data_IF_045862017440
#
_entry.id   IF_045862017440
#
_cell.length_a   1.000
_cell.length_b   1.000
_cell.length_c   1.000
_cell.angle_alpha   90.00
_cell.angle_beta   90.00
_cell.angle_gamma   90.00
#
_symmetry.space_group_name_H-M   'P 1'
#
loop_
_entity.id
_entity.type
_entity.pdbx_description
1 polymer ?
#
# COMPACT_ATOMS: atom_id res chain seq x y z
N UNK A 1 15.70 -3.81 11.22
CA UNK A 1 15.25 -3.72 9.62
C UNK A 1 16.33 -2.80 8.51
N UNK A 2 17.03 -3.29 7.81
CA UNK A 2 17.47 -2.74 6.90
C UNK A 2 16.85 -1.53 5.89
N UNK A 3 17.32 -0.54 6.28
CA UNK A 3 16.75 0.81 5.45
C UNK A 3 17.62 1.17 4.22
N UNK A 4 17.04 1.22 2.87
CA UNK A 4 17.48 1.47 1.49
C UNK A 4 17.03 2.90 1.25
N UNK A 5 17.70 3.53 0.15
CA UNK A 5 16.84 4.34 -0.67
C UNK A 5 16.02 3.88 -1.77
N UNK A 6 14.95 4.17 -1.77
CA UNK A 6 14.01 4.30 -3.13
C UNK A 6 14.59 4.80 -4.42
N UNK A 7 15.36 6.26 -4.55
CA UNK A 7 16.22 6.19 -5.83
C UNK A 7 17.17 5.45 -6.13
N UNK A 8 17.99 4.19 -5.73
CA UNK A 8 18.94 3.05 -6.19
C UNK A 8 17.88 2.09 -6.96
N UNK A 9 16.69 2.08 -6.11
CA UNK A 9 15.56 1.17 -7.22
C UNK A 9 14.66 1.27 -8.29
N UNK A 10 14.34 2.82 -8.18
CA UNK A 10 13.65 3.22 -9.36
C UNK A 10 13.66 2.71 -10.63
N UNK A 11 15.17 2.64 -11.00
CA UNK A 11 15.22 2.25 -12.96
C UNK A 11 14.57 0.87 -12.93
N UNK A 12 15.05 -0.26 -11.73
CA UNK A 12 14.64 -1.65 -11.87
C UNK A 12 13.03 -1.40 -11.80
N UNK A 13 12.63 -0.90 -10.77
CA UNK A 13 11.14 -1.50 -10.39
C UNK A 13 10.58 -1.06 -11.90
N UNK A 14 11.06 0.33 -12.37
CA UNK A 14 9.96 0.80 -13.85
C UNK A 14 10.59 -0.11 -15.08
N UNK A 15 11.77 -0.75 -14.77
CA UNK A 15 11.85 -1.65 -15.81
C UNK A 15 10.92 -2.71 -15.71
N UNK A 16 10.85 -3.60 -14.16
CA UNK A 16 9.91 -4.41 -14.06
C UNK A 16 8.62 -4.19 -14.25
N UNK A 17 7.84 -2.82 -14.16
CA UNK A 17 6.61 -3.22 -14.47
C UNK A 17 6.23 -2.81 -15.94
N UNK A 18 7.62 -2.79 -16.86
CA UNK A 18 7.02 -3.19 -18.72
C UNK A 18 7.92 -4.59 -19.09
N UNK A 19 8.28 -5.51 -17.68
CA UNK A 19 8.44 -6.73 -18.57
C UNK A 19 7.62 -7.76 -19.22
N UNK A 20 7.29 -7.56 -19.78
CA UNK A 20 6.42 -8.96 -20.58
C UNK A 20 6.83 -10.26 -20.17
N UNK A 21 8.16 -10.36 -20.06
CA UNK A 21 8.69 -11.68 -19.67
C UNK A 21 7.94 -12.47 -18.23
N UNK A 22 7.67 -11.87 -17.43
CA UNK A 22 7.17 -11.72 -15.83
C UNK A 22 5.78 -11.56 -15.99
N UNK A 23 5.33 -12.76 -15.89
CA UNK A 23 3.70 -12.53 -15.48
C UNK A 23 2.86 -11.52 -14.79
N UNK A 24 2.28 -10.49 -15.00
CA UNK A 24 1.68 -9.48 -14.15
C UNK A 24 0.91 -10.05 -12.98
N UNK A 25 1.42 -9.47 -11.84
CA UNK A 25 1.26 -9.70 -10.39
C UNK A 25 -0.14 -9.33 -10.27
N UNK A 26 -0.17 -8.31 -9.79
CA UNK A 26 -1.24 -7.11 -9.82
C UNK A 26 -1.44 -5.90 -10.68
N UNK A 27 -2.27 -5.00 -10.99
CA UNK A 27 -2.39 -3.72 -11.90
C UNK A 27 -1.25 -2.72 -10.65
N UNK A 28 -1.95 -2.41 -9.66
CA UNK A 28 -1.53 -1.66 -8.30
C UNK A 28 -1.10 -2.91 -7.31
N UNK A 29 -0.09 -2.95 -7.08
CA UNK A 29 0.71 -3.79 -5.99
C UNK A 29 1.03 -2.91 -4.85
N UNK A 30 0.62 -2.82 -3.62
CA UNK A 30 0.30 -1.31 -2.34
C UNK A 30 1.22 -2.46 -0.97
N UNK A 31 2.18 -1.40 -0.72
CA UNK A 31 3.18 -1.98 0.96
C UNK A 31 2.95 -0.88 1.87
N UNK A 32 2.73 -1.56 2.31
CA UNK A 32 3.09 -0.63 3.68
C UNK A 32 4.52 -0.59 4.04
N UNK A 33 5.35 0.24 4.73
CA UNK A 33 6.50 0.89 5.00
C UNK A 33 6.82 1.80 6.60
N UNK A 34 7.56 0.96 7.25
CA UNK A 34 7.90 1.92 8.66
C UNK A 34 8.91 3.09 8.30
N UNK A 35 9.53 3.43 7.03
CA UNK A 35 10.47 3.86 6.99
C UNK A 35 9.92 5.65 6.63
N UNK A 36 10.36 6.22 7.70
CA UNK A 36 9.84 7.84 7.89
C UNK A 36 10.01 8.56 7.11
N UNK A 37 11.19 8.30 6.37
CA UNK A 37 11.57 9.13 5.46
C UNK A 37 10.94 8.92 4.04
N UNK A 38 10.72 9.80 3.28
CA UNK A 38 10.05 9.75 1.95
C UNK A 38 10.84 9.20 0.82
N UNK A 39 11.78 9.62 0.84
CA UNK A 39 13.10 8.55 -0.30
C UNK A 39 13.30 7.18 0.58
N UNK A 40 13.13 6.29 1.49
CA UNK A 40 13.63 5.23 2.00
C UNK A 40 12.74 4.67 1.94
N UNK A 41 13.03 2.89 1.98
CA UNK A 41 12.06 1.85 2.34
C UNK A 41 13.25 0.85 2.72
N UNK A 42 12.64 0.30 3.52
CA UNK A 42 12.91 -1.56 4.28
C UNK A 42 13.43 -2.39 2.38
N UNK A 43 14.68 -2.75 3.21
CA UNK A 43 15.36 -3.56 1.93
C UNK A 43 14.45 -5.11 1.62
N UNK A 44 14.11 -5.59 3.10
CA UNK A 44 12.68 -6.60 2.51
C UNK A 44 12.33 -6.75 1.76
N UNK A 45 11.39 -5.12 1.40
CA UNK A 45 10.36 -4.90 0.76
C UNK A 45 10.96 -5.11 -0.91
N UNK A 46 11.90 -4.07 -1.24
CA UNK A 46 12.78 -4.66 -2.08
C UNK A 46 13.05 -5.79 -2.54
N UNK A 47 13.32 -7.24 -1.61
CA UNK A 47 13.82 -8.35 -1.87
C UNK A 47 12.30 -9.09 -2.05
N UNK A 48 11.11 -8.80 -1.41
CA UNK A 48 9.68 -9.29 -1.72
C UNK A 48 9.30 -8.82 -3.26
N UNK A 49 9.70 -7.50 -3.75
CA UNK A 49 9.28 -7.25 -5.53
C UNK A 49 9.68 -7.92 -6.19
N UNK A 50 11.74 -7.59 -6.09
CA UNK A 50 12.14 -8.69 -6.93
C UNK A 50 12.74 -9.63 -6.85
N UNK A 51 13.07 -10.27 -5.59
CA UNK A 51 13.58 -11.52 -5.76
C UNK A 51 12.76 -12.96 -5.30
N UNK A 52 11.98 -12.94 -4.51
CA UNK A 52 11.10 -13.78 -4.22
C UNK A 52 10.00 -14.19 -4.94
N UNK A 53 9.89 -14.47 -6.22
CA UNK A 53 9.16 -14.62 -7.25
C UNK A 53 8.87 -12.89 -7.73
N UNK A 54 8.89 -12.08 -8.69
CA UNK A 54 9.36 -11.14 -9.32
C UNK A 54 7.53 -10.97 -8.88
N UNK A 55 7.53 -9.36 -8.73
CA UNK A 55 6.26 -9.22 -8.70
C UNK A 55 6.08 -8.46 -9.53
N UNK A 56 5.47 -8.30 -11.03
CA UNK A 56 5.11 -7.14 -11.67
C UNK A 56 4.29 -6.60 -11.93
N UNK A 57 4.15 -5.32 -11.21
CA UNK A 57 3.05 -4.41 -11.46
C UNK A 57 2.83 -3.44 -12.23
N UNK A 58 1.86 -2.35 -12.74
CA UNK A 58 1.73 -1.38 -13.45
C UNK A 58 2.28 -0.45 -12.62
N UNK A 59 1.55 -0.41 -11.04
CA UNK A 59 1.82 0.88 -10.14
C UNK A 59 2.22 -0.06 -8.86
N UNK A 60 3.46 0.60 -8.44
CA UNK A 60 3.59 0.47 -6.78
C UNK A 60 3.29 1.48 -6.06
N UNK A 61 2.74 1.27 -4.52
CA UNK A 61 2.35 1.94 -3.87
C UNK A 61 3.10 1.67 -2.50
N UNK A 62 3.71 2.66 -1.91
CA UNK A 62 4.09 2.91 -0.90
C UNK A 62 3.52 3.33 0.17
N UNK A 63 3.37 2.96 1.06
CA UNK A 63 2.32 3.45 2.43
C UNK A 63 2.92 3.49 3.55
N UNK A 64 2.86 4.67 4.31
CA UNK A 64 3.36 4.68 5.89
C UNK A 64 2.32 5.94 6.61
N UNK A 65 2.42 5.31 7.86
CA UNK A 65 2.17 5.75 8.69
C UNK A 65 2.57 6.36 9.81
N UNK A 66 2.42 8.02 10.20
CA UNK A 66 2.84 8.69 11.29
C UNK A 66 1.82 8.57 12.15
N UNK A 67 1.88 8.03 13.25
CA UNK A 67 0.73 9.01 14.29
C UNK A 67 1.42 9.62 15.05
N UNK A 68 0.83 10.79 14.98
CA UNK A 68 1.12 12.09 15.96
C UNK A 68 0.62 12.28 17.23
N UNK A 69 1.46 13.03 17.96
CA UNK A 69 0.62 13.51 19.23
C UNK A 69 -0.56 13.95 19.58
N UNK A 70 -0.35 15.05 18.19
CA UNK A 70 -2.54 15.76 18.28
C UNK A 70 -3.11 14.58 18.39
N UNK A 71 -4.35 14.65 19.12
CA UNK A 71 -5.65 13.92 19.39
C UNK A 71 -6.14 13.64 18.02
N UNK A 72 -6.41 14.60 17.54
CA UNK A 72 -7.27 14.63 16.36
C UNK A 72 -6.49 14.84 14.99
N UNK A 73 -6.36 14.56 13.98
CA UNK A 73 -5.62 14.87 12.58
C UNK A 73 -5.59 14.23 12.20
N UNK A 74 -5.88 14.37 10.77
CA UNK A 74 -6.36 13.73 9.38
C UNK A 74 -5.48 14.30 8.46
N UNK A 75 -4.20 14.22 8.24
CA UNK A 75 -3.39 14.50 7.04
C UNK A 75 -3.03 13.49 6.06
N UNK A 76 -2.82 13.76 4.66
CA UNK A 76 -1.50 12.55 4.18
C UNK A 76 -0.84 14.20 3.26
N UNK A 77 -0.20 12.68 2.73
CA UNK A 77 0.95 13.28 1.66
C UNK A 77 0.69 12.83 0.71
N UNK A 78 0.69 12.99 -1.01
CA UNK A 78 1.35 11.76 -2.00
C UNK A 78 2.61 12.52 -2.08
N UNK A 79 3.35 11.68 -3.01
CA UNK A 79 4.78 12.04 -2.90
C UNK A 79 4.94 10.55 -4.47
N UNK A 80 5.08 11.23 -6.04
CA UNK A 80 5.47 10.78 -7.05
C UNK A 80 6.30 10.86 -7.49
N UNK A 81 7.43 9.72 -7.33
CA UNK A 81 8.57 8.71 -7.23
C UNK A 81 8.98 8.91 -8.46
N UNK A 82 7.86 7.97 -9.51
CA UNK A 82 8.23 8.02 -10.98
C UNK A 82 6.45 7.98 -11.20
N UNK A 83 6.56 8.89 -11.85
CA UNK A 83 5.36 9.15 -12.94
C UNK A 83 4.55 8.04 -13.20
N UNK A 84 3.22 8.17 -12.84
CA UNK A 84 2.55 7.00 -13.31
C UNK A 84 2.63 5.49 -13.33
N UNK A 85 4.27 5.00 -12.60
CA UNK A 85 4.50 3.83 -11.73
C UNK A 85 5.11 3.86 -10.64
N UNK A 86 5.36 5.10 -9.90
CA UNK A 86 6.00 4.77 -8.29
C UNK A 86 5.17 5.53 -7.62
N UNK A 87 4.61 5.52 -6.44
CA UNK A 87 3.73 6.65 -5.77
C UNK A 87 3.92 6.14 -4.40
N UNK A 88 4.45 7.01 -3.28
CA UNK A 88 4.49 6.89 -1.67
C UNK A 88 2.93 7.90 -1.06
N UNK A 89 2.80 7.14 -0.42
CA UNK A 89 1.35 7.80 0.52
C UNK A 89 1.77 7.65 1.93
N UNK A 90 1.94 9.12 2.46
CA UNK A 90 2.16 9.29 4.14
C UNK A 90 1.69 10.27 4.72
N UNK A 91 0.63 8.90 5.58
CA UNK A 91 -0.68 9.26 6.61
C UNK A 91 -0.11 9.70 7.62
N UNK A 92 -0.33 10.73 8.03
CA UNK A 92 -0.33 11.77 9.31
C UNK A 92 -1.64 11.34 10.09
N UNK A 93 -1.98 11.02 11.51
CA UNK A 93 -2.74 10.18 12.42
C UNK A 93 -2.70 11.13 13.50
N UNK A 94 -3.39 11.60 13.86
CA UNK A 94 -3.77 12.16 15.23
C UNK A 94 -3.83 10.44 16.33
N UNK A 95 -3.41 10.04 17.40
CA UNK A 95 -3.22 8.89 18.06
C UNK A 95 -4.64 8.72 18.79
N UNK A 96 -6.01 9.63 18.63
CA UNK A 96 -7.28 9.59 18.72
C UNK A 96 -8.13 8.96 17.91
N UNK A 97 -7.39 9.17 16.76
CA UNK A 97 -8.01 8.85 15.05
C UNK A 97 -8.20 7.48 14.80
N UNK A 98 -9.05 6.61 14.51
CA UNK A 98 -9.42 5.51 13.87
C UNK A 98 -8.35 5.40 12.49
N UNK A 99 -7.42 3.94 12.56
CA UNK A 99 -6.48 4.15 11.61
C UNK A 99 -7.48 3.04 10.40
N UNK A 100 -8.08 3.89 9.50
CA UNK A 100 -8.91 2.97 8.50
C UNK A 100 -8.02 2.90 7.19
N UNK A 101 -6.93 2.14 7.47
CA UNK A 101 -6.26 2.49 5.99
C UNK A 101 -6.60 2.18 4.84
N UNK A 102 -7.50 1.33 4.94
CA UNK A 102 -8.47 0.68 3.20
C UNK A 102 -9.16 2.30 2.91
N UNK A 103 -9.76 2.54 3.75
CA UNK A 103 -10.82 3.67 3.15
C UNK A 103 -9.75 4.96 3.35
N UNK A 104 -9.14 5.50 3.86
CA UNK A 104 -8.34 6.88 3.72
C UNK A 104 -7.78 6.32 2.32
N UNK A 105 -6.83 4.98 2.33
CA UNK A 105 -6.19 4.69 0.97
C UNK A 105 -7.29 5.19 -0.16
N UNK A 106 -8.73 4.21 -0.24
CA UNK A 106 -9.43 4.42 -1.41
C UNK A 106 -9.77 6.45 -1.43
N UNK A 107 -10.18 7.08 -0.01
CA UNK A 107 -9.78 8.68 -0.64
C UNK A 107 -9.38 9.22 -1.51
N UNK A 108 -8.27 9.00 -1.10
CA UNK A 108 -6.54 9.26 -1.43
C UNK A 108 -6.42 8.66 -3.33
N UNK A 109 -6.90 7.64 -3.25
CA UNK A 109 -6.63 7.61 -5.16
C UNK A 109 -8.39 8.04 -5.74
N UNK A 110 -9.20 8.21 -5.09
CA UNK A 110 -10.41 9.01 -5.34
C UNK A 110 -9.85 10.54 -5.71
N UNK A 111 -9.25 11.02 -4.78
CA UNK A 111 -9.06 12.05 -4.92
C UNK A 111 -7.88 12.60 -5.99
N UNK A 112 -6.65 11.78 -6.11
CA UNK A 112 -5.85 11.85 -6.99
C UNK A 112 -6.38 11.46 -8.73
N UNK A 113 -7.24 10.33 -8.54
CA UNK A 113 -8.28 10.33 -10.21
C UNK A 113 -8.95 11.55 -10.69
N UNK A 114 -9.87 12.07 -9.35
CA UNK A 114 -10.65 13.46 -9.91
C UNK A 114 -9.72 14.65 -9.80
N UNK A 115 -8.30 14.43 -9.63
CA UNK A 115 -7.55 15.48 -10.06
C UNK A 115 -6.96 14.95 -11.13
N UNK A 116 -7.22 14.03 -12.05
CA UNK A 116 -6.16 13.69 -13.51
C UNK A 116 -4.52 13.51 -13.15
N UNK A 117 -4.54 13.10 -11.54
CA UNK A 117 -2.98 12.37 -11.34
C UNK A 117 -2.98 11.45 -11.39
N UNK A 118 -3.49 9.68 -11.59
CA UNK A 118 -3.59 8.87 -12.02
C UNK A 118 -4.24 8.43 -12.49
N UNK A 119 -4.15 7.05 -13.10
CA UNK A 119 -5.36 6.31 -14.17
C UNK A 119 -4.81 5.26 -13.49
N UNK A 120 -6.43 4.55 -12.96
CA UNK A 120 -6.62 3.42 -12.14
C UNK A 120 -7.08 2.39 -12.53
N UNK A 121 -7.52 2.64 -14.04
CA UNK A 121 -8.38 1.74 -14.88
C UNK A 121 -7.30 0.54 -15.31
N UNK A 122 -7.81 -0.81 -15.55
CA UNK A 122 -6.84 -1.33 -16.09
C UNK A 122 -6.22 -1.52 -17.00
N UNK A 123 -4.73 -2.40 -17.29
CA UNK A 123 -4.10 -2.03 -18.24
C UNK A 123 -4.23 -3.49 -19.39
N UNK A 124 -4.89 -3.99 -19.20
CA UNK A 124 -5.39 -4.94 -20.10
C UNK A 124 -6.79 -4.45 -21.38
N UNK A 125 -6.11 -4.69 -22.60
CA UNK A 125 -7.31 -3.58 -23.43
C UNK A 125 -8.73 -3.68 -23.42
N UNK A 126 -9.09 -4.84 -22.83
CA UNK A 126 -10.26 -5.40 -23.00
C UNK A 126 -11.47 -5.01 -21.90
N UNK A 127 -10.45 -4.59 -21.06
CA UNK A 127 -10.74 -4.14 -19.59
C UNK A 127 -10.88 -2.58 -19.82
N UNK A 128 -9.64 -2.05 -20.00
CA UNK A 128 -9.26 -1.09 -20.18
C UNK A 128 -10.57 0.14 -21.11
N UNK A 129 -10.78 -0.53 -21.99
CA UNK A 129 -11.92 -0.15 -23.12
C UNK A 129 -12.98 0.61 -22.50
N UNK A 130 -13.63 -0.72 -21.59
CA UNK A 130 -14.63 -0.74 -20.75
C UNK A 130 -14.48 0.17 -19.28
N UNK A 131 -13.61 0.89 -19.45
CA UNK A 131 -13.51 1.69 -17.62
C UNK A 131 -13.26 0.68 -16.81
N UNK A 132 -12.92 -0.52 -16.76
CA UNK A 132 -12.65 -1.56 -15.45
C UNK A 132 -11.36 -1.21 -14.50
N UNK A 133 -11.79 -0.93 -13.30
CA UNK A 133 -10.72 -0.87 -12.68
C UNK A 133 -9.52 -1.87 -12.34
N UNK A 134 -8.34 -1.26 -12.16
CA UNK A 134 -7.54 -2.55 -11.85
C UNK A 134 -7.19 -3.20 -10.73
N UNK A 135 -6.58 -4.12 -10.69
CA UNK A 135 -6.75 -4.68 -9.07
C UNK A 135 -5.89 -4.10 -8.27
N UNK A 136 -6.18 -4.44 -6.91
CA UNK A 136 -4.85 -3.57 -5.63
C UNK A 136 -4.79 -4.51 -5.07
N UNK A 137 -3.56 -5.37 -4.99
CA UNK A 137 -3.39 -6.12 -3.60
C UNK A 137 -2.64 -5.36 -2.70
N UNK A 138 -2.40 -5.76 -1.21
CA UNK A 138 -1.85 -5.26 -0.29
C UNK A 138 -1.21 -5.99 0.33
N UNK A 139 0.26 -5.89 0.11
CA UNK A 139 1.26 -6.63 0.62
C UNK A 139 1.93 -6.08 2.18
N UNK A 140 1.26 -6.89 3.35
CA UNK A 140 1.69 -6.80 5.07
C UNK A 140 3.10 -7.69 5.18
N UNK A 141 3.95 -7.59 5.56
CA UNK A 141 4.90 -7.90 6.04
C UNK A 141 5.03 -8.24 7.54
N UNK A 142 5.21 -9.75 8.04
CA UNK A 142 4.65 -10.16 9.50
C UNK A 142 5.27 -9.55 10.35
N UNK A 143 6.07 -8.94 10.03
CA UNK A 143 7.01 -7.96 11.21
C UNK A 143 6.33 -7.16 11.64
N UNK A 144 5.25 -6.61 10.98
CA UNK A 144 4.20 -5.43 11.71
C UNK A 144 3.34 -6.28 12.71
N UNK A 145 3.33 -7.25 13.10
CA UNK A 145 2.31 -8.20 13.87
C UNK A 145 2.91 -8.73 15.07
N UNK A 146 4.45 -8.42 14.73
CA UNK A 146 5.70 -8.97 15.82
C UNK A 146 6.02 -7.80 16.77
N UNK A 147 6.18 -6.72 16.86
CA UNK A 147 6.54 -5.85 17.60
C UNK A 147 5.89 -5.33 19.19
N UNK A 148 6.11 -5.74 20.03
CA UNK A 148 5.19 -5.70 21.68
C UNK A 148 5.20 -4.49 21.82
N UNK A 149 5.48 -3.69 21.57
CA UNK A 149 5.16 -2.53 22.07
C UNK A 149 4.32 -1.16 21.57
N UNK A 150 3.71 -1.82 19.91
CA UNK A 150 2.65 -0.82 19.34
C UNK A 150 1.62 -2.07 18.81
N UNK A 151 1.28 -3.12 19.68
CA UNK A 151 0.62 -3.74 19.28
C UNK A 151 -1.18 -3.33 19.40
N UNK A 152 -1.68 -2.21 20.05
CA UNK A 152 -2.69 -1.58 19.91
C UNK A 152 -3.15 -1.18 18.58
N UNK A 153 -2.30 -0.31 17.79
CA UNK A 153 -2.70 0.39 16.14
C UNK A 153 -2.70 -1.17 15.27
N UNK A 154 -1.97 -1.99 15.31
CA UNK A 154 -1.89 -2.85 14.21
C UNK A 154 -3.17 -4.12 14.89
N UNK A 155 -3.53 -4.42 15.79
CA UNK A 155 -4.50 -5.03 15.99
C UNK A 155 -5.87 -4.74 15.94
N UNK A 156 -5.63 -3.39 15.51
CA UNK A 156 -7.35 -2.88 15.52
C UNK A 156 -6.78 -3.18 13.95
N UNK A 157 -6.04 -2.61 13.28
CA UNK A 157 -5.76 -2.87 11.63
C UNK A 157 -6.80 -4.24 11.13
N UNK A 158 -5.51 -5.53 12.03
CA UNK A 158 -5.65 -6.76 11.71
C UNK A 158 -7.41 -7.02 12.36
N UNK A 159 -7.47 -7.11 13.20
CA UNK A 159 -8.69 -7.19 14.20
C UNK A 159 -10.17 -6.44 12.91
N UNK A 160 -10.13 -5.64 12.50
CA UNK A 160 -10.97 -4.73 11.77
C UNK A 160 -11.10 -5.58 10.22
N UNK A 161 -9.63 -6.05 9.33
CA UNK A 161 -9.84 -7.19 8.71
C UNK A 161 -9.67 -8.36 8.75
N UNK A 162 -9.96 -8.98 9.66
CA UNK A 162 -9.75 -10.20 10.43
C UNK A 162 -11.29 -10.74 10.28
N UNK A 163 -12.31 -9.45 10.88
CA UNK A 163 -13.34 -9.17 11.26
C UNK A 163 -14.26 -9.64 9.88
N UNK A 164 -13.88 -8.61 9.02
CA UNK A 164 -14.23 -8.60 7.28
C UNK A 164 -14.33 -10.15 6.75
N UNK A 165 -12.67 -10.21 6.57
CA UNK A 165 -12.36 -11.87 6.40
C UNK A 165 -13.35 -13.24 6.88
N UNK A 166 -13.44 -12.99 8.17
CA UNK A 166 -13.88 -14.28 8.78
C UNK A 166 -15.68 -14.32 8.06
N UNK A 167 -16.30 -13.27 7.27
CA UNK A 167 -17.20 -13.52 6.57
C UNK A 167 -17.53 -13.74 5.71
N UNK A 168 -16.43 -14.25 4.74
CA UNK A 168 -15.94 -14.80 3.71
C UNK A 168 -15.13 -16.02 3.30
N UNK A 169 -14.61 -16.33 4.10
CA UNK A 169 -13.53 -17.94 4.15
C UNK A 169 -14.14 -18.30 4.71
N UNK A 170 -14.43 -19.68 3.33
CA UNK A 170 -14.63 -21.27 3.67
C UNK A 170 -14.06 -21.62 2.60
N UNK A 171 -12.61 -22.28 2.60
CA UNK A 171 -11.75 -22.83 1.91
C UNK A 171 -10.27 -23.00 2.55
N UNK A 172 -10.24 -24.14 3.04
CA UNK A 172 -8.96 -24.33 3.65
C UNK A 172 -7.74 -24.57 2.37
N UNK A 173 -6.81 -24.55 2.94
CA UNK A 173 -5.31 -24.59 2.19
C UNK A 173 -4.01 -24.53 3.01
N UNK A 174 -3.81 -26.09 4.02
CA UNK A 174 -2.88 -26.24 4.97
C UNK A 174 -2.33 -27.13 3.93
N UNK A 175 -0.92 -26.29 3.59
CA UNK A 175 0.43 -26.77 2.96
C UNK A 175 1.56 -26.71 3.20
N UNK A 176 1.92 -27.21 4.18
CA UNK A 176 3.64 -27.42 3.89
C UNK A 176 4.63 -25.87 3.70
N UNK A 177 4.73 -26.00 5.00
CA UNK A 177 6.56 -25.38 5.19
C UNK A 177 7.48 -24.67 4.92
N UNK A 178 8.11 -24.04 5.77
CA UNK A 178 9.37 -23.25 5.50
C UNK A 178 9.67 -22.13 4.73
N UNK A 179 9.51 -21.12 5.06
CA UNK A 179 10.35 -20.05 5.47
C UNK A 179 9.65 -18.66 6.15
N UNK A 180 10.63 -18.19 7.13
CA UNK A 180 10.05 -17.38 7.35
C UNK A 180 10.25 -15.79 7.64
N UNK A 181 10.07 -15.66 6.02
CA UNK A 181 9.64 -14.27 5.82
C UNK A 181 8.36 -14.20 5.03
N UNK A 182 7.32 -14.44 5.93
CA UNK A 182 5.92 -14.04 5.83
C UNK A 182 5.46 -13.11 5.80
N UNK A 183 5.39 -13.15 4.22
CA UNK A 183 4.12 -11.72 3.90
C UNK A 183 2.91 -11.92 3.48
N UNK A 184 2.09 -11.25 4.54
CA UNK A 184 0.60 -11.96 4.31
C UNK A 184 0.35 -10.81 2.71
N UNK A 185 -0.82 -11.71 2.24
CA UNK A 185 -0.89 -10.97 0.63
C UNK A 185 -2.45 -11.30 0.85
N UNK A 186 -3.35 -9.96 0.89
CA UNK A 186 -4.82 -9.46 1.34
C UNK A 186 -4.74 -8.59 -0.14
N UNK A 187 -6.05 -9.65 -0.92
CA UNK A 187 -6.63 -8.96 -2.12
C UNK A 187 -8.41 -8.43 -1.13
N UNK A 188 -8.12 -6.95 -2.12
CA UNK A 188 -9.17 -6.04 -1.57
C UNK A 188 -9.87 -5.95 -2.72
N UNK A 189 -11.12 -5.45 -3.21
CA UNK A 189 -11.82 -4.72 -3.95
C UNK A 189 -11.99 -3.35 -4.11
N UNK A 190 -11.25 -2.91 -4.88
CA UNK A 190 -11.13 -0.96 -4.68
C UNK A 190 -12.95 -0.99 -5.24
N UNK A 191 -13.63 -1.15 -4.44
CA UNK A 191 -14.94 -0.40 -4.92
C UNK A 191 -14.57 1.19 -3.99
N UNK A 192 -14.95 2.17 -5.38
CA UNK A 192 -14.61 3.45 -5.04
C UNK A 192 -16.09 4.12 -4.38
N UNK A 193 -17.24 3.22 -4.29
CA UNK A 193 -18.39 3.50 -3.67
C UNK A 193 -18.39 3.24 -2.31
N UNK A 194 -17.68 4.05 -1.51
CA UNK A 194 -17.51 4.05 -0.05
C UNK A 194 -18.95 4.91 0.93
N UNK A 195 -19.71 3.97 1.57
CA UNK A 195 -21.03 4.98 2.30
C UNK A 195 -20.14 5.78 3.13
N UNK A 196 -19.37 5.69 3.71
CA UNK A 196 -18.28 6.78 4.54
C UNK A 196 -17.07 7.41 4.33
N UNK A 197 -17.59 8.87 3.92
CA UNK A 197 -16.51 9.96 3.18
C UNK A 197 -15.22 10.12 4.98
N UNK A 198 -14.21 9.84 4.73
CA UNK A 198 -13.31 9.93 5.31
C UNK A 198 -12.61 11.65 5.16
N UNK A 199 -12.86 12.55 6.12
CA UNK A 199 -12.88 13.75 5.50
C UNK A 199 -10.68 14.02 6.00
N UNK A 200 -10.09 13.96 5.17
CA UNK A 200 -8.78 14.64 5.29
C UNK A 200 -8.03 15.60 4.57
N UNK A 201 -7.12 16.19 5.12
CA UNK A 201 -6.24 17.30 4.60
C UNK A 201 -5.15 16.48 4.14
N UNK A 202 -4.87 16.91 2.60
CA UNK A 202 -3.85 17.04 1.45
C UNK A 202 -3.04 17.96 2.37
N UNK A 203 -1.33 17.58 2.88
CA UNK A 203 -0.35 18.52 2.30
C UNK A 203 0.23 18.24 1.10
N UNK A 204 1.27 19.74 0.96
CA UNK A 204 2.26 19.66 0.57
C UNK A 204 3.37 19.67 1.49
N UNK A 205 4.37 19.75 0.41
CA UNK A 205 5.65 19.80 1.40
C UNK A 205 6.17 18.07 2.10
N UNK A 206 7.59 19.36 2.73
CA UNK A 206 8.55 17.89 3.35
C UNK A 206 8.32 18.13 4.87
N UNK A 207 7.95 17.63 5.93
CA UNK A 207 7.93 17.79 7.41
C UNK A 207 8.82 16.88 8.03
N UNK A 208 10.09 16.69 6.96
CA UNK A 208 11.38 15.67 7.75
C UNK A 208 12.17 17.06 8.54
N UNK A 209 11.62 18.39 8.73
CA UNK A 209 12.61 19.55 9.36
C UNK A 209 11.62 20.58 10.47
N UNK A 210 10.85 19.67 11.12
CA UNK A 210 10.12 20.23 12.01
C UNK A 210 10.16 19.25 13.16
#
# INVERSE_FOLDING_TARGET
>A
TKIVKIDDYKKVLAELSVDLSIPKYATHLVYMTNSNRSDEIEEKVMYSILQKRPKRADLYWFIHVNILSEPYKKEYRVTEIIKDDIYRIDFYLGFREPTKINLMFKQVIKEMVDRGEVDITSRYESLNKNNIIGDFKFVLSEKFLSNDSDLTFFEKIVMNTYFMMKKWSLSEEKGFGLDSSSVKIEQFPLVLHAPEKIEMRRIEGDRSLL
#
